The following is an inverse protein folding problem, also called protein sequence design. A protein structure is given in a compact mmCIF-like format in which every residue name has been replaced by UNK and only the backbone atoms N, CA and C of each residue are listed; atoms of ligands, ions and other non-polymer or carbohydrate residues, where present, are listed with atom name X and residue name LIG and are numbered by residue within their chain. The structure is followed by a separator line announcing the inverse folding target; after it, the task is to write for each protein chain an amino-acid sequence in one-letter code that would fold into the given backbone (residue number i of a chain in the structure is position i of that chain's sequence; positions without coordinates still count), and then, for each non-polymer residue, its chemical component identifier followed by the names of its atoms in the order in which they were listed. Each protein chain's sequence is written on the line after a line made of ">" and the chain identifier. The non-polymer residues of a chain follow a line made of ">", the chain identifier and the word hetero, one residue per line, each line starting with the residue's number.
data_IF_167732416319
#
_entry.id   IF_167732416319
#
_cell.length_a   1.000
_cell.length_b   1.000
_cell.length_c   1.000
_cell.angle_alpha   90.00
_cell.angle_beta   90.00
_cell.angle_gamma   90.00
#
_symmetry.space_group_name_H-M   'P 1'
#
loop_
_entity.id
_entity.type
_entity.pdbx_description
1 polymer ?
#
# COMPACT_ATOMS: atom_id res chain seq x y z
N UNK A 1 -64.05 -78.36 -4.39
CA UNK A 1 -63.57 -77.46 -5.13
C UNK A 1 -63.10 -75.49 -4.87
N UNK A 2 -63.11 -75.78 -3.30
CA UNK A 2 -62.06 -74.41 -2.66
C UNK A 2 -60.95 -74.71 -1.98
N UNK A 3 -60.78 -76.00 -1.57
CA UNK A 3 -59.55 -76.25 -0.65
C UNK A 3 -57.81 -76.41 -1.84
N UNK A 4 -58.06 -76.78 -2.80
CA UNK A 4 -57.16 -76.65 -3.47
C UNK A 4 -56.68 -75.65 -4.37
N UNK A 5 -57.37 -74.70 -4.38
CA UNK A 5 -57.43 -73.03 -4.51
C UNK A 5 -56.67 -72.24 -3.64
N UNK A 6 -56.71 -72.58 -1.98
CA UNK A 6 -56.03 -72.32 -1.54
C UNK A 6 -54.65 -72.80 -0.69
N UNK A 7 -54.22 -74.05 -0.88
CA UNK A 7 -53.45 -74.62 -1.27
C UNK A 7 -52.20 -74.34 -2.29
N UNK A 8 -52.85 -73.64 -3.93
CA UNK A 8 -51.78 -73.38 -4.46
C UNK A 8 -51.69 -72.04 -3.79
N UNK A 9 -52.53 -70.79 -3.67
CA UNK A 9 -52.43 -69.68 -3.15
C UNK A 9 -51.80 -69.31 -2.16
N UNK A 10 -50.80 -70.33 -0.87
CA UNK A 10 -50.13 -70.79 -0.16
C UNK A 10 -48.62 -70.54 -0.23
N UNK A 11 -48.68 -71.44 -1.27
CA UNK A 11 -47.39 -71.81 -2.42
C UNK A 11 -46.75 -70.75 -3.10
N UNK A 12 -47.20 -70.02 -3.24
CA UNK A 12 -46.34 -68.46 -4.60
C UNK A 12 -46.63 -67.65 -3.68
N UNK A 13 -46.51 -67.64 -2.43
CA UNK A 13 -46.23 -66.21 -1.35
C UNK A 13 -45.07 -66.51 -0.73
N UNK A 14 -44.10 -67.93 -1.11
CA UNK A 14 -43.07 -67.94 -0.69
C UNK A 14 -41.74 -68.27 -1.48
N UNK A 15 -41.80 -67.48 -2.63
CA UNK A 15 -41.08 -67.00 -3.31
C UNK A 15 -40.27 -65.94 -2.53
N UNK A 16 -39.66 -65.80 -1.52
CA UNK A 16 -39.15 -64.82 -1.04
C UNK A 16 -37.10 -65.42 -1.73
N UNK A 17 -37.53 -64.47 -3.11
CA UNK A 17 -35.69 -64.75 -3.65
C UNK A 17 -34.59 -64.60 -2.42
N UNK A 18 -34.11 -64.79 -1.41
CA UNK A 18 -32.85 -64.70 -0.83
C UNK A 18 -32.38 -63.99 -1.72
N UNK A 19 -32.49 -63.02 -1.70
CA UNK A 19 -31.11 -62.47 -1.93
C UNK A 19 -30.06 -63.25 -1.21
N UNK A 20 -29.62 -63.73 -1.92
CA UNK A 20 -28.02 -64.26 -1.49
C UNK A 20 -27.09 -62.60 -0.83
N UNK A 21 -27.16 -61.97 -0.15
CA UNK A 21 -26.52 -60.76 0.39
C UNK A 21 -24.75 -61.58 0.76
N UNK A 22 -24.46 -61.53 -0.59
CA UNK A 22 -22.87 -62.54 -0.53
C UNK A 22 -22.22 -60.93 0.11
N UNK A 23 -21.44 -61.30 1.20
CA UNK A 23 -20.49 -60.08 1.52
C UNK A 23 -19.45 -60.07 0.24
N UNK A 24 -18.66 -58.64 0.15
CA UNK A 24 -17.82 -58.71 -0.65
C UNK A 24 -16.54 -59.94 0.24
N UNK A 25 -16.07 -60.53 -1.14
CA UNK A 25 -14.54 -61.08 -1.09
C UNK A 25 -13.61 -60.62 -0.60
N UNK A 26 -12.84 -61.03 0.13
CA UNK A 26 -11.43 -60.42 0.39
C UNK A 26 -10.70 -59.85 -0.49
N UNK A 27 -10.62 -60.46 -1.63
CA UNK A 27 -10.28 -59.96 -3.02
C UNK A 27 -11.03 -58.68 -3.92
N UNK A 28 -12.05 -58.76 -4.03
CA UNK A 28 -12.94 -57.25 -4.36
C UNK A 28 -12.58 -56.25 -3.77
N UNK A 29 -12.73 -56.53 -2.08
CA UNK A 29 -12.61 -55.40 -1.32
C UNK A 29 -10.92 -54.75 -1.31
N UNK A 30 -10.52 -55.93 -2.21
CA UNK A 30 -8.90 -55.67 -2.44
C UNK A 30 -8.44 -54.75 -3.73
N UNK A 31 -8.97 -55.16 -4.88
CA UNK A 31 -9.54 -54.44 -5.64
C UNK A 31 -10.10 -53.70 -5.84
N UNK A 32 -10.89 -53.15 -5.11
CA UNK A 32 -11.84 -52.00 -5.17
C UNK A 32 -11.22 -51.00 -4.12
N UNK A 33 -10.03 -50.99 -3.33
CA UNK A 33 -8.99 -50.26 -2.57
C UNK A 33 -8.29 -49.68 -3.48
N UNK A 34 -7.53 -50.72 -4.51
CA UNK A 34 -6.51 -50.47 -4.84
C UNK A 34 -6.98 -49.31 -6.92
N UNK A 35 -8.26 -49.51 -6.96
CA UNK A 35 -8.97 -49.00 -7.90
C UNK A 35 -9.06 -47.52 -7.28
N UNK A 36 -10.31 -47.37 -6.19
CA UNK A 36 -9.97 -45.87 -5.44
C UNK A 36 -8.70 -45.82 -5.02
N UNK A 37 -7.46 -46.17 -4.72
CA UNK A 37 -6.15 -45.12 -4.83
C UNK A 37 -5.60 -44.79 -5.89
N UNK A 38 -5.89 -45.41 -6.95
CA UNK A 38 -5.59 -45.12 -7.92
C UNK A 38 -6.27 -44.02 -8.87
N UNK A 39 -7.85 -43.61 -8.40
CA UNK A 39 -8.23 -42.77 -8.72
C UNK A 39 -8.41 -41.60 -7.90
N UNK A 40 -8.50 -41.52 -6.16
CA UNK A 40 -8.52 -40.56 -5.40
C UNK A 40 -7.12 -39.73 -5.43
N UNK A 41 -5.96 -40.58 -5.66
CA UNK A 41 -4.50 -40.07 -5.60
C UNK A 41 -4.21 -38.25 -6.82
N UNK A 42 -4.75 -38.62 -8.03
CA UNK A 42 -4.44 -38.05 -9.04
C UNK A 42 -5.73 -37.15 -9.02
N UNK A 43 -6.60 -37.24 -8.24
CA UNK A 43 -7.88 -36.46 -8.22
C UNK A 43 -7.27 -35.12 -7.35
N UNK A 44 -6.81 -35.73 -6.03
CA UNK A 44 -6.17 -34.75 -4.92
C UNK A 44 -5.37 -34.00 -5.26
N UNK A 45 -4.38 -34.32 -6.23
CA UNK A 45 -2.97 -33.98 -6.72
C UNK A 45 -3.73 -32.51 -7.44
N UNK A 46 -4.35 -32.78 -8.58
CA UNK A 46 -5.16 -32.18 -9.56
C UNK A 46 -5.56 -31.01 -8.93
N UNK A 47 -6.35 -31.13 -7.42
CA UNK A 47 -7.26 -29.96 -6.39
C UNK A 47 -6.24 -29.38 -6.27
N UNK A 48 -4.63 -29.76 -5.71
CA UNK A 48 -4.07 -29.07 -5.29
C UNK A 48 -3.75 -27.98 -5.86
N UNK A 49 -2.77 -28.39 -7.32
CA UNK A 49 -2.60 -28.21 -8.41
C UNK A 49 -3.49 -26.82 -8.41
N UNK A 50 -4.59 -26.48 -8.55
CA UNK A 50 -5.62 -25.45 -9.09
C UNK A 50 -5.82 -24.29 -7.56
N UNK A 51 -5.55 -25.26 -6.63
CA UNK A 51 -6.00 -24.46 -5.11
C UNK A 51 -4.06 -23.75 -5.22
N UNK A 52 -3.23 -23.82 -5.16
CA UNK A 52 -2.08 -23.34 -5.46
C UNK A 52 -1.93 -22.44 -6.48
N UNK A 53 -2.40 -22.65 -7.87
CA UNK A 53 -2.80 -21.63 -8.42
C UNK A 53 -3.32 -20.34 -8.76
N UNK A 54 -4.72 -20.60 -8.10
CA UNK A 54 -5.54 -20.12 -7.37
C UNK A 54 -5.26 -18.97 -6.39
N UNK A 55 -4.41 -19.23 -5.69
CA UNK A 55 -3.68 -18.45 -4.54
C UNK A 55 -2.75 -17.91 -4.55
N UNK A 56 -1.80 -18.07 -6.43
CA UNK A 56 -1.07 -17.70 -6.94
C UNK A 56 -1.84 -16.30 -7.57
N UNK A 57 -2.52 -16.36 -8.56
CA UNK A 57 -3.27 -15.51 -9.53
C UNK A 57 -3.98 -14.42 -8.42
N UNK A 58 -5.07 -15.22 -7.33
CA UNK A 58 -5.24 -14.14 -6.33
C UNK A 58 -4.08 -13.39 -5.67
N UNK A 59 -3.14 -13.76 -5.18
CA UNK A 59 -1.79 -13.02 -4.81
C UNK A 59 -1.62 -12.03 -5.95
N UNK A 60 -1.18 -12.04 -6.83
CA UNK A 60 -0.86 -11.03 -8.16
C UNK A 60 -1.76 -10.14 -8.29
N UNK A 61 -3.45 -10.41 -8.61
CA UNK A 61 -4.18 -9.50 -8.77
C UNK A 61 -4.84 -8.60 -7.78
N UNK A 62 -4.57 -9.20 -6.52
CA UNK A 62 -5.14 -8.21 -5.14
C UNK A 62 -3.91 -7.54 -4.95
N UNK A 63 -2.29 -7.71 -5.16
CA UNK A 63 -1.23 -6.58 -4.78
C UNK A 63 -1.35 -5.65 -6.25
N UNK A 64 -1.70 -5.80 -7.58
CA UNK A 64 -1.46 -4.90 -8.48
C UNK A 64 -2.65 -4.11 -8.23
N UNK A 65 -4.15 -4.49 -7.51
CA UNK A 65 -5.14 -3.31 -7.56
C UNK A 65 -4.75 -2.86 -6.00
N UNK A 66 -4.74 -3.18 -4.94
CA UNK A 66 -4.07 -2.55 -3.88
C UNK A 66 -2.99 -1.06 -4.22
N UNK A 67 -1.85 -1.73 -4.89
CA UNK A 67 -1.22 -0.47 -5.73
C UNK A 67 -1.01 0.37 -6.29
N UNK A 68 -2.42 -0.18 -7.07
CA UNK A 68 -3.00 0.72 -8.23
C UNK A 68 -3.98 1.90 -7.87
N UNK A 69 -4.27 1.66 -6.57
CA UNK A 69 -5.61 2.35 -5.84
C UNK A 69 -4.49 3.04 -4.75
N UNK A 70 -3.47 2.76 -4.30
CA UNK A 70 -2.48 3.48 -3.57
C UNK A 70 -1.90 4.56 -4.46
N UNK A 71 -1.33 4.31 -5.78
CA UNK A 71 -0.86 5.55 -6.50
C UNK A 71 -1.84 6.39 -6.91
N UNK A 72 -3.39 5.87 -7.31
CA UNK A 72 -4.25 7.40 -7.59
C UNK A 72 -4.70 7.90 -6.48
N UNK A 73 -4.18 7.19 -5.50
CA UNK A 73 -4.64 8.42 -4.03
C UNK A 73 -3.27 8.87 -4.31
N UNK A 74 -2.36 8.98 -4.20
CA UNK A 74 -1.26 9.97 -3.90
C UNK A 74 -0.68 10.20 -5.22
N UNK A 75 -1.71 9.78 -6.47
CA UNK A 75 -1.65 11.03 -7.37
C UNK A 75 -3.25 12.30 -7.09
N UNK A 76 -4.11 12.08 -6.66
CA UNK A 76 -5.15 12.86 -6.08
C UNK A 76 -4.78 13.79 -5.07
N UNK A 77 -3.70 12.82 -4.43
CA UNK A 77 -2.82 14.02 -3.21
C UNK A 77 -1.93 15.12 -4.00
N UNK A 78 -1.04 14.88 -4.58
CA UNK A 78 -0.54 15.36 -5.70
C UNK A 78 -0.69 16.37 -6.48
N UNK A 79 -1.95 16.09 -7.20
CA UNK A 79 -2.95 16.93 -8.33
C UNK A 79 -2.70 18.44 -7.28
N UNK A 80 -3.15 18.54 -5.73
CA UNK A 80 -3.21 19.31 -5.32
C UNK A 80 -2.46 19.78 -4.43
N UNK A 81 -1.29 19.35 -5.04
CA UNK A 81 0.18 20.07 -4.26
C UNK A 81 0.69 21.19 -5.01
N UNK A 82 1.09 22.41 -4.11
CA UNK A 82 1.59 23.90 -4.26
C UNK A 82 2.66 23.32 -3.88
N UNK A 83 3.49 23.10 -3.74
CA UNK A 83 5.00 22.98 -3.75
C UNK A 83 5.60 21.21 -3.49
N UNK A 84 6.24 20.85 -4.37
CA UNK A 84 6.69 18.99 -3.96
C UNK A 84 8.65 19.72 -3.79
N UNK A 85 8.85 18.89 -2.59
CA UNK A 85 10.56 19.06 -2.82
C UNK A 85 10.87 18.26 -2.88
N UNK A 86 12.42 18.81 -3.33
CA UNK A 86 13.36 17.92 -4.39
C UNK A 86 13.75 17.21 -2.95
N UNK A 87 15.40 16.40 -3.56
CA UNK A 87 15.98 15.79 -2.80
C UNK A 87 16.82 16.69 -2.01
N UNK A 88 17.54 17.87 -2.10
CA UNK A 88 18.02 18.90 -1.66
C UNK A 88 16.81 19.31 -0.21
N UNK A 89 15.59 19.70 -0.58
CA UNK A 89 14.47 19.89 0.15
C UNK A 89 14.31 19.44 1.25
N UNK A 90 14.23 17.91 1.32
CA UNK A 90 13.27 16.02 2.02
C UNK A 90 15.06 16.79 3.01
N UNK A 91 16.57 17.00 2.64
CA UNK A 91 17.49 16.57 3.45
C UNK A 91 17.08 18.13 4.57
N UNK A 92 16.93 19.10 4.00
CA UNK A 92 16.96 20.37 5.08
C UNK A 92 15.54 19.96 5.90
N UNK A 93 14.16 19.63 5.40
CA UNK A 93 13.11 19.47 6.43
C UNK A 93 13.04 18.37 7.05
N UNK A 94 14.20 17.30 7.00
CA UNK A 94 13.98 15.79 7.40
C UNK A 94 13.85 16.31 9.20
N UNK A 95 14.46 16.81 9.77
CA UNK A 95 14.30 16.90 11.75
C UNK A 95 13.32 17.28 11.98
N UNK A 96 12.66 18.07 11.11
CA UNK A 96 11.12 18.45 11.15
C UNK A 96 10.21 17.84 11.04
N UNK A 97 10.39 16.40 10.53
CA UNK A 97 9.38 15.69 10.20
C UNK A 97 9.22 14.09 11.04
N UNK A 98 8.02 13.55 11.34
CA UNK A 98 8.46 12.26 12.53
C UNK A 98 9.37 11.70 12.06
N UNK A 99 9.89 10.79 13.09
CA UNK A 99 11.11 9.43 12.73
C UNK A 99 12.28 10.22 12.10
N UNK A 100 12.39 10.93 12.16
CA UNK A 100 13.35 11.72 11.70
C UNK A 100 14.85 11.04 12.24
N UNK A 101 15.12 10.70 13.46
CA UNK A 101 15.80 9.47 14.14
C UNK A 101 16.17 8.66 13.80
N UNK A 102 14.91 7.83 12.85
CA UNK A 102 15.01 5.80 12.33
C UNK A 102 15.00 5.97 10.67
N UNK A 103 16.34 6.32 10.62
CA UNK A 103 16.58 6.69 8.58
C UNK A 103 16.65 5.34 7.64
N UNK A 104 17.14 4.40 8.98
CA UNK A 104 17.13 3.23 8.09
C UNK A 104 15.72 2.22 7.70
N UNK A 105 15.00 2.92 9.11
CA UNK A 105 13.42 1.82 8.80
C UNK A 105 12.17 3.08 8.11
N UNK A 106 12.04 4.66 8.49
CA UNK A 106 11.58 5.36 8.08
C UNK A 106 11.95 6.67 7.13
N UNK A 107 11.67 6.17 5.49
CA UNK A 107 12.39 7.34 4.43
C UNK A 107 11.24 7.73 3.97
N UNK A 108 11.58 9.22 3.97
CA UNK A 108 10.39 10.20 3.09
C UNK A 108 10.98 10.12 2.09
N UNK A 109 10.20 9.16 1.16
CA UNK A 109 10.27 9.63 -0.04
C UNK A 109 9.85 10.76 -1.17
N UNK A 110 8.69 11.29 -0.60
CA UNK A 110 7.69 11.90 -1.13
C UNK A 110 7.26 13.32 -0.15
N UNK A 111 7.61 14.31 -0.20
CA UNK A 111 6.88 15.62 0.60
C UNK A 111 6.67 16.81 0.02
N UNK A 112 5.47 17.20 0.30
CA UNK A 112 4.87 18.21 -0.07
C UNK A 112 3.90 18.94 0.41
N UNK A 113 3.49 20.04 0.01
CA UNK A 113 2.40 21.33 0.30
C UNK A 113 1.32 21.22 -0.13
N UNK A 114 0.10 21.05 0.37
CA UNK A 114 -1.13 20.45 -0.58
C UNK A 114 -2.04 21.78 0.08
N UNK A 115 -3.03 22.30 -0.73
CA UNK A 115 -4.00 23.26 -0.33
C UNK A 115 -5.30 22.27 -0.63
N UNK A 116 -5.81 21.45 0.73
CA UNK A 116 -6.93 21.06 1.11
C UNK A 116 -8.06 21.67 1.11
N UNK A 117 -9.42 20.94 0.76
CA UNK A 117 -10.83 21.92 0.60
C UNK A 117 -11.65 21.14 1.89
N UNK A 118 -11.71 22.10 2.87
CA UNK A 118 -12.80 21.55 4.28
C UNK A 118 -14.22 22.52 3.66
N UNK A 119 -15.10 21.13 3.67
CA UNK A 119 -16.10 21.81 3.40
C UNK A 119 -16.74 21.86 4.61
N UNK A 120 -17.85 23.65 4.82
CA UNK A 120 -18.61 23.93 6.36
C UNK A 120 -17.14 24.10 7.36
N UNK A 121 -16.36 24.40 7.11
CA UNK A 121 -14.91 24.46 7.71
C UNK A 121 -15.63 25.72 8.72
N UNK A 122 -16.11 26.83 7.95
CA UNK A 122 -15.87 28.16 8.63
C UNK A 122 -17.19 28.73 8.80
N UNK A 123 -17.60 28.83 10.38
CA UNK A 123 -19.08 29.06 10.71
C UNK A 123 -19.13 30.87 10.51
N UNK A 124 -20.45 30.51 10.15
CA UNK A 124 -21.05 32.46 9.40
C UNK A 124 -21.97 32.10 10.52
N UNK A 125 -21.36 33.65 11.43
CA UNK A 125 -21.74 34.60 12.35
C UNK A 125 -22.43 35.25 11.94
N UNK A 126 -24.06 35.70 12.38
CA UNK A 126 -24.81 36.90 12.14
C UNK A 126 -25.50 37.27 13.42
N UNK A 127 -24.40 38.28 14.08
CA UNK A 127 -24.40 38.36 15.62
C UNK A 127 -23.75 37.23 16.00
N UNK A 128 -24.05 37.24 17.32
CA UNK A 128 -23.76 36.07 18.22
C UNK A 128 -24.05 34.67 17.94
N UNK A 129 -24.97 34.42 16.77
CA UNK A 129 -25.52 33.37 16.40
C UNK A 129 -24.99 32.52 14.78
N UNK A 130 -24.74 31.61 14.71
CA UNK A 130 -24.01 30.90 14.10
C UNK A 130 -25.09 30.20 12.88
N UNK A 131 -25.10 30.88 11.80
CA UNK A 131 -26.48 30.71 11.05
C UNK A 131 -26.04 29.61 9.81
N UNK A 132 -24.76 29.81 9.84
CA UNK A 132 -24.33 28.13 8.52
C UNK A 132 -23.11 27.87 8.57
N UNK A 133 -22.05 27.09 7.84
CA UNK A 133 -21.02 26.95 7.45
C UNK A 133 -20.56 27.37 6.05
N UNK A 134 -19.55 27.88 6.11
CA UNK A 134 -18.77 28.00 4.36
C UNK A 134 -17.81 26.96 4.46
N UNK A 135 -17.69 26.67 3.59
CA UNK A 135 -16.39 26.26 2.92
C UNK A 135 -15.33 27.11 2.82
N UNK A 136 -13.63 26.16 3.04
CA UNK A 136 -12.80 26.59 3.26
C UNK A 136 -11.57 26.08 2.55
N UNK A 137 -10.96 26.38 2.61
CA UNK A 137 -9.22 25.95 2.24
C UNK A 137 -8.14 26.21 3.31
N UNK A 138 -7.26 24.31 3.46
CA UNK A 138 -6.24 24.66 4.45
C UNK A 138 -4.97 24.45 3.53
N UNK A 139 -3.91 24.71 4.48
CA UNK A 139 -2.39 24.28 3.78
C UNK A 139 -2.65 23.12 4.63
N UNK A 140 -1.99 21.89 3.81
CA UNK A 140 -1.21 20.92 4.21
C UNK A 140 0.07 20.00 4.52
N UNK A 141 0.91 19.89 5.50
CA UNK A 141 2.56 19.47 4.87
C UNK A 141 2.16 17.62 4.56
N UNK A 142 2.26 17.03 3.35
CA UNK A 142 1.88 15.64 3.25
C UNK A 142 3.39 14.94 2.96
N UNK A 143 3.62 13.98 4.28
CA UNK A 143 4.94 13.12 3.73
C UNK A 143 4.65 11.63 3.81
N UNK A 144 4.84 10.89 2.24
CA UNK A 144 4.97 9.52 2.40
C UNK A 144 6.17 9.07 2.82
N UNK A 145 6.56 7.89 3.21
CA UNK A 145 7.75 7.10 3.83
C UNK A 145 7.34 5.70 3.52
N UNK A 146 8.53 5.66 2.49
CA UNK A 146 8.70 4.09 2.69
C UNK A 146 9.23 3.42 4.13
N UNK A 147 8.80 2.25 4.20
CA UNK A 147 8.77 1.99 6.10
C UNK A 147 9.16 0.42 5.79
N UNK A 148 9.92 0.35 6.49
CA UNK A 148 10.91 -1.58 6.52
C UNK A 148 11.19 -1.53 8.39
N UNK A 149 10.43 -2.08 9.30
CA UNK A 149 10.24 -2.13 10.78
C UNK A 149 10.87 -3.24 10.99
N UNK A 150 10.60 -4.01 10.37
CA UNK A 150 10.25 -5.29 10.56
C UNK A 150 9.48 -5.93 11.87
N UNK A 151 8.05 -5.07 11.84
CA UNK A 151 7.25 -5.50 13.10
C UNK A 151 6.14 -6.95 12.11
N UNK A 152 6.48 -7.85 13.40
CA UNK A 152 5.38 -8.96 12.93
C UNK A 152 4.17 -8.94 12.26
N UNK A 153 3.68 -7.96 12.78
CA UNK A 153 1.82 -7.61 12.52
C UNK A 153 1.54 -6.92 11.16
N UNK A 154 2.73 -6.69 10.51
CA UNK A 154 2.48 -6.60 8.94
C UNK A 154 3.37 -7.53 8.07
N UNK A 155 3.13 -7.37 6.84
CA UNK A 155 4.28 -8.32 5.42
C UNK A 155 5.58 -8.16 6.21
N UNK A 156 6.28 -9.37 5.35
CA UNK A 156 7.73 -9.26 5.98
C UNK A 156 7.92 -8.56 4.52
N UNK A 157 7.30 -7.34 3.62
CA UNK A 157 7.45 -6.87 2.76
C UNK A 157 7.54 -5.48 3.53
N UNK A 158 8.25 -4.11 3.05
CA UNK A 158 8.27 -2.94 2.84
C UNK A 158 6.46 -2.41 2.89
N UNK A 159 6.37 -1.29 3.48
CA UNK A 159 5.06 -0.79 3.20
C UNK A 159 5.13 0.82 2.92
N UNK A 160 3.97 1.71 2.82
CA UNK A 160 3.95 2.69 2.27
C UNK A 160 3.27 3.44 3.38
N UNK A 161 3.62 4.31 4.04
CA UNK A 161 3.44 5.25 5.21
C UNK A 161 2.64 6.94 4.68
N UNK A 162 1.47 7.26 5.03
CA UNK A 162 1.47 8.60 5.21
C UNK A 162 1.40 9.35 6.31
N UNK A 163 2.18 10.59 6.40
CA UNK A 163 1.83 11.85 7.24
C UNK A 163 1.29 13.03 6.75
N UNK A 164 0.52 14.01 7.73
CA UNK A 164 0.06 14.63 7.30
C UNK A 164 -0.65 15.66 8.64
N UNK A 165 0.02 16.83 8.36
CA UNK A 165 -0.15 18.10 9.58
C UNK A 165 -0.97 19.11 8.59
N UNK A 166 -1.93 19.87 9.21
CA UNK A 166 -2.95 20.87 8.60
C UNK A 166 -2.63 22.30 9.37
N UNK A 167 -2.75 23.70 8.97
CA UNK A 167 -2.68 25.14 9.75
C UNK A 167 -4.13 25.46 10.45
N UNK A 168 -5.01 24.55 10.14
CA UNK A 168 -6.18 24.55 11.07
C UNK A 168 -7.39 25.67 10.15
N UNK A 169 -8.25 25.61 10.50
CA UNK A 169 -9.39 26.59 9.66
C UNK A 169 -10.32 27.59 10.39
N UNK A 170 -10.65 28.28 10.91
CA UNK A 170 -11.48 29.17 11.32
C UNK A 170 -11.86 30.59 11.17
N UNK A 171 -12.70 31.41 11.59
CA UNK A 171 -12.82 33.39 11.79
C UNK A 171 -11.92 33.75 12.37
N UNK A 172 -11.71 33.00 13.97
CA UNK A 172 -10.41 33.75 14.70
C UNK A 172 -9.15 32.85 14.80
N UNK A 173 -8.47 33.76 15.67
CA UNK A 173 -7.24 33.07 15.95
C UNK A 173 -7.26 31.51 16.60
N UNK A 174 -8.21 31.57 17.45
CA UNK A 174 -8.59 30.78 18.41
C UNK A 174 -8.95 29.38 18.04
N UNK A 175 -9.80 29.95 17.16
CA UNK A 175 -10.97 28.83 16.20
C UNK A 175 -9.96 28.15 15.59
N UNK A 176 -8.69 28.66 14.66
CA UNK A 176 -7.67 28.15 13.96
C UNK A 176 -6.59 27.41 14.46
N UNK A 177 -6.37 27.77 15.61
CA UNK A 177 -5.48 27.44 16.58
C UNK A 177 -5.82 25.82 17.14
N UNK A 178 -7.22 25.66 17.91
CA UNK A 178 -7.87 24.59 18.44
C UNK A 178 -8.32 23.59 16.88
N UNK A 179 -8.13 24.09 15.78
CA UNK A 179 -8.55 22.92 14.79
C UNK A 179 -6.89 22.49 14.07
N UNK A 180 -6.26 23.34 14.17
CA UNK A 180 -4.26 22.90 14.16
C UNK A 180 -4.35 22.12 14.38
N UNK A 181 -3.28 20.89 13.88
CA UNK A 181 -2.87 19.92 13.68
C UNK A 181 -1.69 20.59 14.58
N UNK A 182 -1.22 19.83 16.21
CA UNK A 182 0.06 19.94 16.82
C UNK A 182 1.50 19.75 16.17
N UNK A 183 2.17 20.70 16.79
CA UNK A 183 3.79 20.66 15.74
C UNK A 183 3.68 21.84 14.55
N UNK A 184 2.25 22.09 14.05
CA UNK A 184 2.14 22.32 12.55
C UNK A 184 2.81 24.28 12.98
N UNK A 185 3.00 24.57 11.65
CA UNK A 185 3.58 25.65 11.59
C UNK A 185 3.61 26.54 10.01
N UNK A 186 2.83 27.72 9.64
CA UNK A 186 2.63 27.72 8.20
C UNK A 186 4.19 28.60 8.06
N UNK A 187 4.31 27.91 6.60
CA UNK A 187 5.47 28.89 5.58
C UNK A 187 5.48 30.15 5.70
N UNK A 188 6.55 30.99 5.86
CA UNK A 188 6.99 32.22 5.65
C UNK A 188 7.55 32.48 4.73
N UNK A 189 6.86 33.15 3.53
CA UNK A 189 7.13 34.05 2.28
C UNK A 189 7.79 35.37 2.49
N UNK A 190 8.41 35.61 3.42
CA UNK A 190 8.63 36.65 3.88
C UNK A 190 10.40 37.12 3.92
N UNK A 191 10.95 35.64 3.82
CA UNK A 191 12.49 35.88 4.24
C UNK A 191 12.31 35.70 2.63
N UNK A 192 13.96 36.70 2.50
CA UNK A 192 14.83 37.02 1.14
C UNK A 192 14.92 35.03 0.92
N UNK A 193 14.90 35.46 -0.72
CA UNK A 193 14.80 34.25 -1.39
C UNK A 193 14.47 33.54 -2.59
N UNK A 194 14.68 32.66 -3.43
CA UNK A 194 14.08 31.84 -4.31
C UNK A 194 12.84 31.30 -3.43
N UNK A 195 11.71 30.55 -3.91
CA UNK A 195 10.27 30.25 -3.38
C UNK A 195 10.97 28.87 -2.76
N UNK A 196 12.38 28.04 -3.13
CA UNK A 196 12.82 26.98 -2.87
C UNK A 196 13.81 27.24 -1.42
N UNK A 197 14.35 28.03 -1.76
CA UNK A 197 15.38 28.33 -0.20
C UNK A 197 14.16 28.77 0.86
N UNK A 198 12.61 29.47 0.64
CA UNK A 198 11.43 29.57 1.54
C UNK A 198 11.20 28.34 2.66
N UNK A 199 10.50 27.54 0.88
CA UNK A 199 10.24 26.43 1.62
C UNK A 199 11.01 25.33 2.42
N UNK A 200 12.28 25.34 1.79
CA UNK A 200 13.25 24.80 2.97
C UNK A 200 13.68 25.08 4.22
N UNK A 201 13.66 26.58 4.65
CA UNK A 201 13.85 27.11 5.93
C UNK A 201 12.49 26.42 6.87
N UNK A 202 11.42 25.91 6.14
CA UNK A 202 10.51 25.26 7.24
C UNK A 202 11.11 24.65 8.57
N UNK A 203 10.24 25.13 9.60
CA UNK A 203 10.50 24.39 11.18
C UNK A 203 9.14 24.11 11.54
N UNK A 204 9.47 22.91 12.33
CA UNK A 204 7.98 22.75 13.07
C UNK A 204 8.04 23.78 14.02
N UNK A 205 6.63 23.31 14.67
CA UNK A 205 6.89 24.32 15.68
C UNK A 205 7.30 23.52 17.03
N UNK A 206 8.29 24.31 17.65
CA UNK A 206 9.12 23.36 18.65
C UNK A 206 8.79 23.44 19.81
N UNK A 207 7.47 23.79 20.36
CA UNK A 207 6.95 24.23 21.68
C UNK A 207 5.60 22.55 21.69
N UNK A 208 5.38 22.05 20.56
CA UNK A 208 4.42 20.76 20.42
C UNK A 208 4.95 19.88 19.46
N UNK A 209 5.35 18.77 20.34
CA UNK A 209 5.06 16.99 19.64
C UNK A 209 3.79 16.90 18.84
N UNK A 210 4.03 15.80 17.64
CA UNK A 210 3.03 15.82 16.87
C UNK A 210 2.31 14.61 17.90
N UNK A 211 0.87 14.74 17.19
CA UNK A 211 0.01 13.96 17.60
C UNK A 211 -0.47 13.24 16.30
N UNK A 212 -0.06 13.25 15.30
CA UNK A 212 -0.73 12.71 14.51
C UNK A 212 0.82 11.21 13.64
N UNK A 213 0.04 9.98 13.74
CA UNK A 213 1.04 8.83 13.45
C UNK A 213 1.08 8.73 11.98
N UNK A 214 1.66 8.33 11.31
CA UNK A 214 2.13 7.86 10.40
C UNK A 214 1.76 6.44 10.00
N UNK A 215 0.23 6.92 8.91
CA UNK A 215 -0.88 5.86 8.69
C UNK A 215 -0.35 5.09 7.51
N UNK A 216 -0.66 3.60 7.99
CA UNK A 216 0.10 2.49 7.12
C UNK A 216 -1.39 2.73 5.42
N UNK A 217 -0.68 3.06 4.22
CA UNK A 217 -1.99 3.12 3.13
C UNK A 217 -1.70 2.24 2.04
N UNK A 218 -0.40 1.43 1.77
CA UNK A 218 -0.46 0.12 1.56
C UNK A 218 0.83 -0.57 2.08
N UNK A 219 0.68 -2.02 1.88
CA UNK A 219 1.32 -3.48 2.57
C UNK A 219 2.21 -3.81 1.13
N UNK A 220 2.70 -4.53 1.43
CA UNK A 220 3.75 -5.69 0.23
C UNK A 220 4.42 -4.89 -0.73
N UNK A 221 5.08 -3.92 -0.41
CA UNK A 221 6.12 -3.29 -1.57
C UNK A 221 7.47 -3.85 -1.68
N UNK A 222 7.95 -3.94 -2.76
CA UNK A 222 8.46 -4.53 -2.93
C UNK A 222 10.36 -3.90 -1.93
N UNK A 223 10.75 -4.87 -1.46
CA UNK A 223 11.75 -4.41 -0.09
C UNK A 223 13.51 -5.03 -0.89
N UNK A 224 13.40 -5.39 -1.86
CA UNK A 224 14.68 -5.56 -2.47
C UNK A 224 15.56 -4.12 -2.36
N UNK A 225 16.75 -4.84 -1.70
CA UNK A 225 17.92 -3.94 -1.95
C UNK A 225 18.19 -4.06 -3.28
N UNK A 226 18.84 -2.77 -3.68
CA UNK A 226 19.42 -2.12 -4.99
C UNK A 226 20.88 -3.25 -5.05
N UNK A 227 21.39 -2.95 -6.15
CA UNK A 227 22.96 -3.38 -6.46
C UNK A 227 23.23 -3.53 -7.90
N UNK A 228 24.25 -3.28 -7.80
CA UNK A 228 24.82 -3.05 -9.43
C UNK A 228 24.87 -4.07 -10.65
N UNK A 229 24.41 -5.62 -10.05
CA UNK A 229 24.18 -6.96 -11.16
C UNK A 229 22.78 -7.04 -11.10
N UNK A 230 21.79 -7.49 -10.32
CA UNK A 230 20.81 -7.84 -10.62
C UNK A 230 19.56 -6.88 -10.42
N UNK A 231 19.80 -6.15 -9.35
CA UNK A 231 19.12 -5.08 -8.99
C UNK A 231 19.51 -3.69 -9.19
N UNK A 232 20.04 -3.48 -10.41
CA UNK A 232 20.65 -1.45 -10.41
C UNK A 232 19.41 -0.60 -9.88
N UNK A 233 20.61 0.53 -9.14
CA UNK A 233 19.38 1.26 -8.99
C UNK A 233 18.96 1.91 -10.11
N UNK A 234 17.70 2.91 -9.89
CA UNK A 234 16.45 3.25 -10.62
C UNK A 234 17.28 4.96 -11.24
N UNK A 235 16.64 5.58 -12.62
CA UNK A 235 17.23 6.44 -13.13
C UNK A 235 15.88 7.52 -13.56
N UNK A 236 16.49 8.80 -13.07
CA UNK A 236 15.16 9.22 -13.63
C UNK A 236 15.29 10.31 -14.83
N UNK A 237 14.60 10.53 -15.92
CA UNK A 237 15.02 10.95 -17.13
C UNK A 237 14.40 12.66 -16.81
N UNK A 238 13.95 13.00 -15.67
CA UNK A 238 13.62 13.92 -15.39
C UNK A 238 13.40 14.71 -14.04
N UNK A 239 14.19 15.67 -13.62
CA UNK A 239 14.08 15.71 -12.30
C UNK A 239 14.89 14.76 -11.17
N UNK A 240 14.85 15.04 -10.11
CA UNK A 240 16.05 14.89 -8.97
C UNK A 240 14.76 13.31 -8.41
N UNK A 241 15.95 12.20 -8.13
CA UNK A 241 15.51 10.99 -7.58
C UNK A 241 15.60 11.11 -5.87
N UNK A 242 14.22 10.86 -5.15
CA UNK A 242 14.42 10.57 -4.41
C UNK A 242 13.55 9.01 -4.19
N UNK A 243 14.17 8.42 -3.04
CA UNK A 243 15.79 8.42 -2.68
C UNK A 243 17.06 8.21 -3.68
N UNK A 244 17.84 9.32 -3.23
CA UNK A 244 19.28 9.16 -4.25
C UNK A 244 20.04 7.37 -3.77
N UNK A 245 20.29 6.77 -4.63
CA UNK A 245 21.33 5.44 -4.09
C UNK A 245 22.31 5.74 -3.65
N UNK A 246 22.95 6.81 -4.03
CA UNK A 246 24.59 6.91 -3.81
C UNK A 246 24.37 8.44 -3.45
N UNK A 247 26.05 8.67 -2.92
CA UNK A 247 26.17 9.54 -2.11
C UNK A 247 25.90 10.04 -0.24
N UNK A 248 26.02 10.49 -0.07
CA UNK A 248 25.57 10.98 1.50
C UNK A 248 24.74 11.85 2.00
N UNK A 249 24.07 12.09 2.97
CA UNK A 249 23.32 12.94 3.85
C UNK A 249 21.59 12.18 3.68
N UNK A 250 20.73 12.66 4.11
CA UNK A 250 19.42 12.70 4.38
C UNK A 250 18.54 12.22 3.25
N UNK A 251 18.67 12.60 1.92
CA UNK A 251 18.16 12.43 0.91
C UNK A 251 18.85 10.97 0.39
N UNK A 252 19.83 10.39 1.07
CA UNK A 252 19.94 9.23 -0.07
C UNK A 252 19.71 7.86 1.25
N UNK A 253 18.98 7.04 0.66
CA UNK A 253 18.34 5.98 0.83
C UNK A 253 19.74 5.01 1.64
N UNK A 254 19.44 4.43 3.16
CA UNK A 254 20.67 3.63 3.70
C UNK A 254 19.66 2.33 4.63
N UNK A 255 20.39 1.41 4.50
CA UNK A 255 19.88 0.14 5.41
C UNK A 255 18.71 -0.49 4.52
N UNK A 256 17.66 -0.96 5.27
CA UNK A 256 16.52 -1.66 4.45
C UNK A 256 15.45 -0.66 3.99
N UNK A 257 15.78 0.66 3.81
CA UNK A 257 15.36 1.38 2.30
C UNK A 257 15.80 1.75 1.37
N UNK A 258 16.88 1.36 1.32
CA UNK A 258 17.17 1.27 0.27
C UNK A 258 17.59 0.26 -0.95
N UNK A 259 16.05 0.57 -1.74
CA UNK A 259 14.87 -0.34 -2.01
C UNK A 259 14.46 0.04 -3.63
N UNK A 260 13.96 -0.25 -4.67
CA UNK A 260 13.35 0.10 -6.06
C UNK A 260 11.80 0.19 -5.53
N UNK A 261 11.24 -0.34 -3.80
CA UNK A 261 9.53 -0.42 -4.04
C UNK A 261 8.55 0.77 -4.14
N UNK A 262 9.35 1.77 -3.42
CA UNK A 262 8.63 3.10 -3.64
C UNK A 262 10.18 4.12 -3.99
N UNK A 263 9.89 4.74 -5.28
CA UNK A 263 11.08 6.24 -5.25
C UNK A 263 10.12 7.22 -6.44
N UNK A 264 10.58 8.58 -6.24
CA UNK A 264 10.17 9.31 -6.85
C UNK A 264 11.01 10.41 -7.57
N UNK A 265 11.06 10.79 -9.48
CA UNK A 265 11.66 11.95 -9.93
C UNK A 265 10.51 12.83 -9.55
N UNK A 266 11.19 13.96 -9.21
CA UNK A 266 10.65 15.49 -8.30
C UNK A 266 11.47 16.40 -9.36
N UNK A 267 10.97 17.57 -10.68
CA UNK A 267 10.86 18.87 -10.94
C UNK A 267 10.02 19.75 -9.75
N UNK A 268 10.51 20.15 -9.04
CA UNK A 268 10.51 21.16 -7.71
C UNK A 268 9.81 22.49 -8.83
N UNK A 269 10.53 22.82 -9.54
CA UNK A 269 10.56 24.34 -10.21
C UNK A 269 9.26 24.20 -11.62
N UNK A 270 8.79 23.01 -12.10
CA UNK A 270 7.70 22.36 -12.57
C UNK A 270 6.60 21.99 -11.78
N UNK A 271 6.68 21.58 -10.11
CA UNK A 271 6.01 20.77 -9.78
C UNK A 271 5.31 19.88 -9.91
N UNK A 272 6.11 19.31 -10.53
CA UNK A 272 5.56 17.55 -11.32
C UNK A 272 6.56 16.65 -10.72
N UNK A 273 5.44 15.87 -9.93
CA UNK A 273 6.32 14.20 -9.68
C UNK A 273 5.92 13.24 -10.30
N UNK A 274 7.02 12.00 -10.32
CA UNK A 274 6.57 10.99 -11.46
C UNK A 274 6.81 9.96 -10.35
N UNK A 275 6.23 9.23 -9.96
CA UNK A 275 5.71 8.00 -9.06
C UNK A 275 5.84 7.03 -9.26
N UNK A 276 6.79 6.06 -8.78
CA UNK A 276 7.33 4.61 -8.92
C UNK A 276 6.72 3.63 -7.86
N UNK A 277 6.06 2.78 -7.90
CA UNK A 277 5.44 1.91 -6.69
C UNK A 277 6.16 0.49 -7.70
N UNK A 278 6.61 -0.31 -7.04
CA UNK A 278 6.58 -1.63 -7.07
C UNK A 278 5.99 -2.81 -5.81
N UNK A 279 5.66 -3.56 -6.74
CA UNK A 279 4.59 -4.75 -5.36
C UNK A 279 5.74 -5.43 -5.03
N UNK A 280 4.72 -6.58 -4.14
CA UNK A 280 5.77 -7.91 -3.74
C UNK A 280 4.29 -8.88 -3.09
N UNK A 281 3.81 -9.38 -4.56
CA UNK A 281 2.89 -10.36 -4.60
C UNK A 281 3.65 -11.79 -3.87
N UNK A 282 4.75 -12.01 -4.16
CA UNK A 282 5.48 -13.20 -3.18
C UNK A 282 5.07 -12.95 -1.91
N UNK A 283 5.37 -11.91 -0.87
CA UNK A 283 4.99 -12.22 0.70
C UNK A 283 3.48 -12.34 0.91
N UNK A 284 2.56 -12.23 0.01
CA UNK A 284 1.31 -13.11 0.40
C UNK A 284 1.02 -14.49 0.31
N UNK A 285 2.14 -15.31 -0.16
CA UNK A 285 1.88 -16.81 -0.48
C UNK A 285 3.35 -17.17 0.30
N UNK A 286 4.42 -16.89 0.18
CA UNK A 286 5.86 -16.80 1.47
C UNK A 286 5.98 -16.24 2.14
N UNK A 287 7.02 -16.92 2.58
CA UNK A 287 8.24 -15.78 3.83
C UNK A 287 9.17 -15.15 3.76
N UNK A 288 9.70 -16.38 2.70
CA UNK A 288 11.42 -16.66 2.38
C UNK A 288 11.48 -16.05 0.87
N UNK A 289 12.82 -15.70 0.10
CA UNK A 289 12.81 -15.62 -0.94
C UNK A 289 11.91 -14.88 -1.68
N UNK A 290 11.28 -13.77 -1.58
CA UNK A 290 10.83 -12.63 -1.46
C UNK A 290 11.34 -11.49 -2.23
N UNK A 291 12.62 -12.01 -2.63
CA UNK A 291 13.22 -10.75 -2.94
C UNK A 291 13.10 -11.23 -4.92
N UNK A 292 12.79 -9.46 -4.98
CA UNK A 292 12.64 -9.63 -6.63
C UNK A 292 14.30 -9.63 -7.51
N UNK A 293 14.14 -10.67 -8.91
CA UNK A 293 15.29 -10.91 -9.88
C UNK A 293 15.20 -10.60 -11.06
N UNK A 294 15.65 -9.52 -11.44
CA UNK A 294 15.36 -9.28 -12.92
C UNK A 294 15.55 -10.44 -13.98
N UNK A 295 16.50 -11.08 -13.54
CA UNK A 295 16.99 -12.51 -14.75
C UNK A 295 15.97 -13.45 -14.56
N UNK A 296 15.42 -13.06 -13.30
CA UNK A 296 14.51 -14.47 -13.35
C UNK A 296 12.71 -14.03 -13.73
N UNK A 297 12.73 -13.98 -14.90
CA UNK A 297 11.27 -13.90 -16.12
C UNK A 297 9.29 -14.45 -15.14
N UNK A 298 10.29 -15.61 -14.47
CA UNK A 298 8.88 -16.44 -13.54
C UNK A 298 8.75 -15.85 -12.14
N UNK A 299 10.17 -15.04 -11.53
CA UNK A 299 9.20 -14.10 -10.41
C UNK A 299 8.78 -12.77 -10.56
N UNK A 300 9.16 -12.05 -11.86
CA UNK A 300 8.50 -10.61 -12.14
C UNK A 300 7.66 -10.62 -12.30
N UNK A 301 6.72 -11.43 -12.28
CA UNK A 301 5.14 -11.75 -12.71
C UNK A 301 4.36 -11.40 -11.28
N UNK A 302 4.89 -11.36 -10.05
CA UNK A 302 4.58 -11.33 -8.46
C UNK A 302 5.31 -9.83 -8.21
N UNK A 303 5.57 -8.76 -9.25
CA UNK A 303 5.79 -7.55 -8.94
C UNK A 303 5.43 -6.80 -9.62
N UNK A 304 4.18 -6.04 -9.51
CA UNK A 304 3.31 -5.53 -10.87
C UNK A 304 4.06 -4.18 -10.12
N UNK A 305 4.80 -3.15 -11.55
CA UNK A 305 5.29 -1.86 -11.77
C UNK A 305 4.36 -1.12 -11.95
N UNK A 306 4.27 -0.06 -11.23
CA UNK A 306 3.35 0.77 -11.58
C UNK A 306 3.69 2.20 -11.95
N UNK A 307 3.78 3.42 -12.72
CA UNK A 307 4.20 4.64 -12.48
C UNK A 307 3.34 5.51 -13.39
N UNK A 308 3.14 6.52 -12.28
CA UNK A 308 2.40 7.77 -12.71
C UNK A 308 3.04 8.90 -12.26
N UNK A 309 2.94 9.99 -13.24
CA UNK A 309 3.60 11.28 -13.49
C UNK A 309 2.20 12.40 -13.30
N UNK A 310 2.67 13.18 -12.12
CA UNK A 310 1.08 14.24 -12.15
C UNK A 310 2.24 15.32 -11.67
N UNK A 311 1.46 16.40 -12.36
CA UNK A 311 1.82 17.89 -12.17
C UNK A 311 0.46 18.23 -10.89
N UNK A 312 1.08 19.40 -10.33
CA UNK A 312 0.29 20.09 -8.90
C UNK A 312 -0.06 21.29 -9.46
N UNK A 313 -0.68 21.81 -8.26
CA UNK A 313 -1.66 23.19 -8.91
C UNK A 313 -0.16 24.08 -8.89
N UNK A 314 0.77 24.29 -7.99
CA UNK A 314 2.03 25.08 -8.27
C UNK A 314 1.62 25.89 -7.25
N UNK A 315 2.59 26.89 -7.04
CA UNK A 315 2.27 28.10 -6.64
C UNK A 315 1.62 29.60 -7.68
N UNK A 316 0.53 30.53 -6.83
CA UNK A 316 0.33 31.13 -7.90
C UNK A 316 0.65 32.52 -7.63
N UNK A 317 1.54 32.66 -6.33
CA UNK A 317 2.20 33.98 -5.98
C UNK A 317 3.53 34.42 -5.66
N UNK A 318 4.25 34.49 -6.60
CA UNK A 318 5.34 35.13 -5.86
C UNK A 318 5.45 36.77 -6.56
N UNK A 319 5.43 37.29 -5.08
CA UNK A 319 6.09 38.87 -5.45
C UNK A 319 7.51 39.18 -5.71
#
# INVERSE_FOLDING_TARGET
>A
MKLLTWLLSHQLKISKVKQKTGGFTLIELLVGLLLAFLVITPLMGFMISIMENDRKEQAKTNTEQEIKAALDYISRDLQQAVYIYDSEGIAEIRDQLPKSDNKTQFFPVLVFWKRQYISGGLAVKSGATTVGNDDTFVYSLVAYYIINDGDSTWSKAARIGRFQISNGYGSTETEINNTRDAGFKLFSLQDEGDLKTKMNKWVKNSSEAYTQDILPLVDYIDQTTTDTTTNPAPTCSTGDMIPKYSGSGDSVATGNVKTRGFYVCVDSDKTVAEVHLRGNALARIQSNNINFDKDNTSLKMYFPDLTSRVRGIGFLFTQ
#
